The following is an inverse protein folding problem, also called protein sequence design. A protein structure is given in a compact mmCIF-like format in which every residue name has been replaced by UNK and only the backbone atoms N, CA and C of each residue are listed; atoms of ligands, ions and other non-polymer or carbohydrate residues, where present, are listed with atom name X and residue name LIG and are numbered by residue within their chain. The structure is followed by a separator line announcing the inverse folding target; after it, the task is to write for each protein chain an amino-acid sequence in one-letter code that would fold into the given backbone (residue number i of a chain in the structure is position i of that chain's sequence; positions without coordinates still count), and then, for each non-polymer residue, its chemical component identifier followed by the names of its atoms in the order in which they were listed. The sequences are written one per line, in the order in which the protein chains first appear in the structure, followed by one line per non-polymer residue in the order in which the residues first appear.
data_IF_331221214875
#
_entry.id   IF_331221214875
#
_cell.length_a   1.000
_cell.length_b   1.000
_cell.length_c   1.000
_cell.angle_alpha   90.00
_cell.angle_beta   90.00
_cell.angle_gamma   90.00
#
_symmetry.space_group_name_H-M   'P 1'
#
loop_
_entity.id
_entity.type
_entity.pdbx_description
1 polymer ?
#
# COMPACT_ATOMS: atom_id res chain seq x y z
N UNK A 1 15.52 -2.76 1.42
CA UNK A 1 14.14 -2.83 1.11
C UNK A 1 13.51 -2.25 2.08
N UNK A 2 12.59 -1.58 2.13
CA UNK A 2 11.34 -0.83 3.42
C UNK A 2 11.45 -2.38 4.30
N UNK A 3 10.91 -3.27 3.73
CA UNK A 3 9.96 -4.39 4.42
C UNK A 3 11.21 -4.91 5.53
N UNK A 4 13.06 -5.58 4.88
CA UNK A 4 13.85 -5.62 5.40
C UNK A 4 14.11 -4.79 6.63
N UNK A 5 13.93 -3.55 6.49
CA UNK A 5 14.64 -2.29 7.30
C UNK A 5 13.30 -2.62 8.55
N UNK A 6 12.42 -2.98 8.32
CA UNK A 6 11.09 -2.37 9.43
C UNK A 6 11.34 -3.86 10.36
N UNK A 7 11.66 -5.10 9.63
CA UNK A 7 11.62 -6.32 10.49
C UNK A 7 13.04 -6.53 11.25
N UNK A 8 14.37 -6.03 10.48
CA UNK A 8 15.48 -5.84 11.21
C UNK A 8 15.21 -5.09 12.56
N UNK A 9 14.87 -4.40 12.72
CA UNK A 9 14.92 -2.64 13.46
C UNK A 9 13.31 -3.21 14.77
N UNK A 10 12.59 -4.17 14.41
CA UNK A 10 11.84 -4.95 15.30
C UNK A 10 10.75 -3.46 15.55
N UNK A 11 10.38 -2.83 14.26
CA UNK A 11 9.27 -1.49 14.47
C UNK A 11 7.88 -2.08 14.26
N UNK A 12 8.11 -3.52 13.81
CA UNK A 12 6.35 -4.51 13.59
C UNK A 12 6.39 -5.54 14.05
N UNK A 13 5.64 -6.28 14.63
CA UNK A 13 5.72 -7.62 14.66
C UNK A 13 5.71 -8.04 13.26
N UNK A 14 6.19 -9.53 13.08
CA UNK A 14 5.81 -10.30 11.90
C UNK A 14 4.55 -10.45 11.23
N UNK A 15 3.29 -10.57 12.48
CA UNK A 15 2.00 -11.34 11.93
C UNK A 15 1.63 -9.56 11.75
N UNK A 16 2.29 -8.69 11.98
CA UNK A 16 0.84 -7.76 11.79
C UNK A 16 1.47 -6.93 10.45
N UNK A 17 2.74 -7.52 9.44
CA UNK A 17 2.98 -7.18 8.30
C UNK A 17 2.58 -8.38 7.05
N UNK A 18 2.41 -7.55 6.14
CA UNK A 18 1.80 -8.11 4.47
C UNK A 18 2.40 -7.66 3.78
N UNK A 19 2.56 -7.83 2.73
CA UNK A 19 2.80 -7.57 0.93
C UNK A 19 2.14 -8.47 0.19
N UNK A 20 2.04 -7.62 -0.77
CA UNK A 20 1.26 -8.51 -1.99
C UNK A 20 2.46 -7.83 -3.82
N UNK A 21 2.61 -8.76 -4.48
CA UNK A 21 3.05 -8.89 -5.68
C UNK A 21 2.50 -9.71 -6.88
N UNK A 22 2.57 -8.93 -7.95
CA UNK A 22 1.46 -9.56 -9.26
C UNK A 22 1.84 -11.06 -9.66
N UNK A 23 3.54 -11.53 -9.02
CA UNK A 23 4.29 -12.55 -9.31
C UNK A 23 4.11 -13.90 -8.14
N UNK A 24 3.57 -14.64 -8.57
CA UNK A 24 3.03 -15.88 -7.38
C UNK A 24 4.58 -16.65 -6.75
N UNK A 25 5.57 -16.75 -7.85
CA UNK A 25 6.97 -16.87 -7.11
C UNK A 25 7.54 -16.00 -6.70
N UNK A 26 7.63 -14.50 -7.03
CA UNK A 26 7.95 -13.84 -6.19
C UNK A 26 7.10 -13.81 -4.84
N UNK A 27 5.46 -14.13 -4.51
CA UNK A 27 5.27 -13.93 -3.24
C UNK A 27 5.86 -15.08 -2.34
N UNK A 28 6.33 -15.80 -2.88
CA UNK A 28 6.58 -16.96 -2.10
C UNK A 28 7.75 -17.11 -1.97
N UNK A 29 8.85 -16.56 -2.37
CA UNK A 29 10.34 -16.38 -2.18
C UNK A 29 10.23 -15.04 -0.43
N UNK A 30 9.31 -14.32 -0.84
CA UNK A 30 9.17 -12.84 -0.03
C UNK A 30 8.60 -13.63 1.63
N UNK A 31 7.64 -14.20 1.51
CA UNK A 31 6.85 -15.38 2.24
C UNK A 31 8.23 -16.00 2.86
N UNK A 32 8.94 -16.76 2.25
CA UNK A 32 9.98 -18.14 2.46
C UNK A 32 11.11 -17.18 2.82
N UNK A 33 11.44 -15.77 2.51
CA UNK A 33 12.26 -15.09 3.24
C UNK A 33 12.71 -14.81 4.24
N UNK A 34 11.38 -13.39 4.70
CA UNK A 34 10.82 -12.89 5.68
C UNK A 34 9.64 -13.78 6.64
N UNK A 35 9.25 -14.70 6.21
CA UNK A 35 8.08 -15.15 6.96
C UNK A 35 6.78 -14.76 6.91
N UNK A 36 6.40 -13.47 6.45
CA UNK A 36 5.61 -12.65 6.32
C UNK A 36 4.40 -13.16 5.57
N UNK A 37 2.74 -12.97 5.71
CA UNK A 37 1.71 -13.32 5.24
C UNK A 37 2.12 -12.63 3.38
N UNK A 38 1.73 -12.91 2.28
CA UNK A 38 2.00 -12.67 0.67
C UNK A 38 0.89 -12.63 -0.02
N UNK A 39 0.44 -12.50 -0.64
CA UNK A 39 -0.66 -12.23 -1.62
C UNK A 39 -0.46 -11.80 -2.97
N UNK A 40 -1.14 -12.42 -3.83
CA UNK A 40 -1.38 -12.33 -5.41
C UNK A 40 -2.11 -11.28 -5.88
N UNK A 41 -3.40 -10.62 -4.52
CA UNK A 41 -4.57 -10.11 -4.71
C UNK A 41 -4.57 -8.96 -3.58
N UNK A 42 -4.54 -7.60 -4.54
CA UNK A 42 -4.19 -6.42 -3.68
C UNK A 42 -5.68 -6.38 -2.50
N UNK A 43 -6.59 -5.97 -3.30
CA UNK A 43 -7.49 -6.39 -2.21
C UNK A 43 -7.96 -6.91 -1.22
N UNK A 44 -7.41 -8.41 -0.94
CA UNK A 44 -7.31 -9.30 -0.49
C UNK A 44 -6.16 -8.57 0.78
N UNK A 45 -5.25 -8.36 0.50
CA UNK A 45 -3.80 -8.30 1.28
C UNK A 45 -4.56 -6.97 2.15
N UNK A 46 -5.09 -5.47 1.89
CA UNK A 46 -5.98 -4.39 2.60
C UNK A 46 -6.83 -4.65 3.36
N UNK A 47 -7.93 -5.68 3.24
CA UNK A 47 -8.60 -5.88 4.09
C UNK A 47 -8.58 -6.32 5.93
N UNK A 48 -9.07 -5.54 6.24
CA UNK A 48 -8.68 -5.27 7.97
C UNK A 48 -7.44 -4.79 8.30
N UNK A 49 -6.53 -4.07 7.07
CA UNK A 49 -5.13 -3.09 7.64
C UNK A 49 -5.73 -1.86 7.79
N UNK A 50 -4.75 -1.39 9.16
CA UNK A 50 -4.69 0.16 9.21
C UNK A 50 -3.83 1.20 8.27
N UNK A 51 -3.10 0.31 8.12
CA UNK A 51 -1.90 1.33 7.46
C UNK A 51 -1.64 0.51 6.26
N UNK A 52 -1.71 1.39 4.68
CA UNK A 52 -1.23 0.83 3.34
C UNK A 52 0.01 1.86 2.72
N UNK A 53 1.10 0.85 2.41
CA UNK A 53 1.98 1.52 2.35
C UNK A 53 2.08 0.97 0.83
N UNK A 54 2.20 2.28 -0.22
CA UNK A 54 2.19 1.75 -1.63
C UNK A 54 3.76 1.96 -2.27
N UNK A 55 4.37 0.93 -2.37
CA UNK A 55 5.77 0.82 -2.87
C UNK A 55 6.02 0.05 -4.04
N UNK A 56 4.94 0.73 -5.19
CA UNK A 56 4.75 0.47 -6.65
C UNK A 56 5.28 1.61 -7.59
N UNK A 57 5.61 0.70 -8.94
CA UNK A 57 6.34 2.05 -10.14
C UNK A 57 5.20 2.79 -10.41
N UNK A 58 5.73 4.11 -10.53
CA UNK A 58 4.34 5.46 -10.58
C UNK A 58 3.19 4.74 -11.91
N UNK A 59 3.86 4.40 -12.72
CA UNK A 59 2.82 4.08 -14.43
C UNK A 59 2.08 2.56 -13.33
N UNK A 60 1.87 2.28 -12.70
CA UNK A 60 1.39 1.26 -11.68
C UNK A 60 0.31 1.84 -10.90
N UNK A 61 0.55 3.30 -10.18
CA UNK A 61 -0.58 3.79 -9.15
C UNK A 61 -2.04 3.84 -9.98
N UNK A 62 -2.01 4.47 -10.95
CA UNK A 62 -3.58 4.58 -11.63
C UNK A 62 -4.27 2.82 -11.55
N UNK A 63 -3.60 1.84 -11.82
CA UNK A 63 -4.25 0.67 -12.45
C UNK A 63 -4.45 0.04 -10.72
N UNK A 64 -3.47 0.66 -9.47
CA UNK A 64 -3.65 -0.57 -8.19
C UNK A 64 -4.74 0.02 -7.90
N UNK A 65 -4.63 1.34 -7.66
CA UNK A 65 -5.44 1.97 -6.86
C UNK A 65 -7.25 2.18 -7.22
N UNK A 66 -6.89 2.28 -8.22
CA UNK A 66 -8.74 2.29 -9.46
C UNK A 66 -8.54 0.28 -8.91
N UNK A 67 -7.70 -0.51 -8.55
CA UNK A 67 -8.28 -1.84 -7.97
C UNK A 67 -8.78 -2.01 -6.63
N UNK A 68 -8.08 -0.79 -6.06
CA UNK A 68 -8.22 -1.25 -4.75
C UNK A 68 -9.72 -0.16 -3.67
N UNK A 69 -9.98 0.65 -4.65
CA UNK A 69 -11.37 1.22 -3.93
C UNK A 69 -11.72 1.77 -3.47
N UNK A 70 -12.46 0.14 -4.25
CA UNK A 70 -13.93 -0.36 -3.21
C UNK A 70 -13.70 -1.01 -2.11
N UNK A 71 -12.36 -1.24 -1.74
CA UNK A 71 -11.87 -1.77 -0.55
C UNK A 71 -11.66 -0.87 0.30
N UNK A 72 -11.17 0.54 0.31
CA UNK A 72 -10.43 1.04 0.95
C UNK A 72 -10.63 1.62 1.88
N UNK A 73 -10.94 1.83 2.98
CA UNK A 73 -11.82 2.75 3.85
C UNK A 73 -11.36 4.10 4.31
N UNK A 74 -11.95 5.14 5.29
CA UNK A 74 -11.70 6.35 6.12
C UNK A 74 -10.95 6.17 7.02
N UNK A 75 -11.12 5.04 7.62
CA UNK A 75 -9.92 4.71 8.88
C UNK A 75 -8.73 3.95 8.18
N UNK A 76 -8.37 4.15 7.22
CA UNK A 76 -6.67 3.25 6.89
C UNK A 76 -5.46 4.46 6.37
N UNK A 77 -4.65 5.02 6.72
CA UNK A 77 -3.53 5.74 6.70
C UNK A 77 -2.71 5.07 5.39
N UNK A 78 -2.99 6.22 3.94
CA UNK A 78 -2.35 5.95 2.93
C UNK A 78 -0.91 6.25 2.76
N UNK A 79 0.30 5.68 2.56
CA UNK A 79 1.78 6.29 2.58
C UNK A 79 2.14 5.93 0.69
N UNK A 80 2.04 6.65 0.46
CA UNK A 80 2.81 6.13 -0.95
C UNK A 80 4.50 6.80 -1.25
N UNK A 81 5.57 5.85 -1.34
CA UNK A 81 6.91 6.07 -1.68
C UNK A 81 7.25 6.78 -3.41
N UNK A 82 6.17 6.24 -4.32
CA UNK A 82 6.34 6.61 -5.29
C UNK A 82 6.63 8.01 -5.42
N UNK A 83 7.85 8.39 -6.36
CA UNK A 83 8.46 9.26 -6.78
C UNK A 83 6.86 10.34 -7.67
N UNK A 84 7.11 11.40 -7.96
CA UNK A 84 6.22 12.46 -8.83
C UNK A 84 5.02 11.89 -8.80
N UNK A 85 3.96 11.49 -7.91
CA UNK A 85 2.81 10.93 -7.83
C UNK A 85 1.99 12.47 -6.36
N UNK A 86 1.55 12.99 -7.14
CA UNK A 86 1.28 13.91 -5.98
C UNK A 86 0.02 13.06 -5.32
N UNK A 87 -0.43 13.98 -3.97
CA UNK A 87 -1.52 13.32 -2.88
C UNK A 87 -2.77 13.76 -3.67
N UNK A 88 -2.90 14.57 -4.60
CA UNK A 88 -4.33 14.73 -5.27
C UNK A 88 -4.54 13.98 -6.32
N UNK A 89 -3.60 13.55 -6.66
CA UNK A 89 -3.25 11.96 -7.81
C UNK A 89 -3.97 11.08 -7.29
N UNK A 90 -3.84 10.83 -5.72
CA UNK A 90 -4.18 9.13 -5.55
C UNK A 90 -5.85 9.85 -4.53
N UNK A 91 -6.17 11.01 -4.25
CA UNK A 91 -7.59 11.34 -3.56
C UNK A 91 -8.33 10.76 -5.15
N UNK A 92 -8.05 11.44 -6.04
CA UNK A 92 -8.74 11.29 -7.18
C UNK A 92 -9.22 10.14 -7.84
N UNK A 93 -7.96 9.17 -7.53
CA UNK A 93 -8.01 8.13 -8.22
C UNK A 93 -8.70 7.01 -7.20
N UNK A 94 -8.65 7.35 -5.66
CA UNK A 94 -10.03 6.43 -4.61
C UNK A 94 -11.37 7.22 -4.53
N UNK A 95 -11.57 8.31 -5.37
CA UNK A 95 -12.92 9.13 -5.55
C UNK A 95 -13.09 9.79 -4.15
N UNK A 96 -11.61 10.03 -3.19
CA UNK A 96 -11.70 11.17 -2.08
C UNK A 96 -12.17 12.60 -2.88
N UNK A 97 -13.31 13.17 -2.26
CA UNK A 97 -13.37 14.35 -2.43
C UNK A 97 -12.32 15.00 -1.22
N UNK A 98 -11.51 15.80 -2.17
CA UNK A 98 -10.70 16.90 -0.92
C UNK A 98 -11.27 18.02 -0.42
N UNK A 99 -11.82 17.96 1.07
CA UNK A 99 -12.71 19.03 1.65
C UNK A 99 -11.95 19.77 2.40
N UNK A 100 -10.05 20.09 1.85
CA UNK A 100 -9.02 21.00 2.49
C UNK A 100 -9.82 22.16 2.06
N UNK A 101 -10.37 23.21 3.10
CA UNK A 101 -10.09 24.42 2.28
C UNK A 101 -8.79 25.01 1.89
N UNK A 102 -8.69 25.66 1.10
CA UNK A 102 -7.91 26.70 0.43
C UNK A 102 -7.78 27.74 1.05
N UNK A 103 -7.31 27.59 2.31
CA UNK A 103 -6.41 28.98 2.92
C UNK A 103 -5.03 29.37 3.03
N UNK A 104 -4.50 29.06 1.91
CA UNK A 104 -3.15 29.38 2.12
C UNK A 104 -3.18 29.79 0.37
N UNK A 105 -3.57 30.88 0.47
CA UNK A 105 -3.14 31.90 -0.97
C UNK A 105 -2.75 33.13 -0.15
#
# INVERSE_FOLDING_TARGET
TLLNGMIKNSLVRKENLAGSTAQEERAQEINKKYGIKTYINNKEMISGKDIIILAIKPQMMKKVLSNIKDVITKKQLIISIAAATSTQFIEDCLGGKYSGNSSYA
#
